data_IF_725937544917
#
_entry.id   IF_725937544917
#
_cell.length_a   1.000
_cell.length_b   1.000
_cell.length_c   1.000
_cell.angle_alpha   90.00
_cell.angle_beta   90.00
_cell.angle_gamma   90.00
#
_symmetry.space_group_name_H-M   'P 1'
#
loop_
_entity.id
_entity.type
_entity.pdbx_description
1 polymer ?
#
# COMPACT_ATOMS: atom_id res chain seq x y z
N UNK A 1 -18.37 18.72 4.81
CA UNK A 1 -17.02 17.97 4.28
C UNK A 1 -16.37 17.05 5.50
N UNK A 2 -15.90 16.07 5.67
CA UNK A 2 -15.31 16.06 7.00
C UNK A 2 -13.83 16.75 6.74
N UNK A 3 -13.00 16.69 7.54
CA UNK A 3 -11.26 17.44 7.42
C UNK A 3 -10.34 15.97 7.20
N UNK A 4 -9.45 16.62 7.16
CA UNK A 4 -8.80 15.10 6.27
C UNK A 4 -8.01 14.55 7.94
N UNK A 5 -7.76 14.83 8.77
CA UNK A 5 -7.85 14.44 10.32
C UNK A 5 -9.03 14.00 11.08
N UNK A 6 -10.25 13.72 10.55
CA UNK A 6 -11.49 13.26 10.84
C UNK A 6 -11.10 11.71 9.81
N UNK A 7 -11.18 12.13 8.48
CA UNK A 7 -10.47 10.96 7.66
C UNK A 7 -9.93 10.28 7.97
N UNK A 8 -8.31 10.61 8.56
CA UNK A 8 -7.35 9.74 9.04
C UNK A 8 -8.02 9.53 10.21
N UNK A 9 -8.11 9.80 11.39
CA UNK A 9 -8.68 8.88 12.20
C UNK A 9 -9.38 7.43 12.04
N UNK A 10 -10.70 8.20 11.40
CA UNK A 10 -11.60 7.09 10.90
C UNK A 10 -10.97 5.98 9.97
N UNK A 11 -9.86 6.33 9.12
CA UNK A 11 -9.39 5.12 8.38
C UNK A 11 -8.49 4.69 9.41
N UNK A 12 -7.49 5.07 10.13
CA UNK A 12 -6.81 4.35 11.28
C UNK A 12 -7.31 3.55 12.19
N UNK A 13 -8.86 3.73 12.99
CA UNK A 13 -9.83 3.27 13.38
C UNK A 13 -9.83 1.69 12.76
N UNK A 14 -10.20 1.98 11.51
CA UNK A 14 -11.10 0.87 10.82
C UNK A 14 -10.04 -0.35 10.41
N UNK A 15 -8.77 -0.21 9.50
CA UNK A 15 -7.61 -0.69 9.59
C UNK A 15 -7.16 -1.64 10.76
N UNK A 16 -7.08 -0.53 11.99
CA UNK A 16 -6.94 -1.66 13.22
C UNK A 16 -7.90 -2.18 13.52
N UNK A 17 -9.38 -1.89 13.28
CA UNK A 17 -10.50 -2.98 13.63
C UNK A 17 -10.62 -4.67 12.28
N UNK A 18 -9.91 -3.88 11.44
CA UNK A 18 -10.00 -5.07 10.33
C UNK A 18 -8.38 -5.59 10.32
N UNK A 19 -7.50 -5.66 11.13
CA UNK A 19 -6.51 -6.23 11.35
C UNK A 19 -6.36 -7.68 11.00
N UNK A 20 -7.50 -8.51 11.97
CA UNK A 20 -7.21 -9.81 12.15
C UNK A 20 -7.78 -10.26 10.87
N UNK A 21 -8.45 -9.93 10.24
CA UNK A 21 -8.89 -10.07 9.10
C UNK A 21 -8.52 -9.38 7.44
N UNK A 22 -7.50 -8.60 7.44
CA UNK A 22 -6.97 -8.43 6.54
C UNK A 22 -6.32 -8.85 5.43
N UNK A 23 -5.67 -9.88 5.80
CA UNK A 23 -5.41 -10.46 4.75
C UNK A 23 -5.95 -11.62 4.32
N UNK A 24 -7.68 -11.96 4.80
CA UNK A 24 -8.44 -12.54 4.01
C UNK A 24 -8.12 -11.97 2.43
N UNK A 25 -8.25 -10.64 2.23
CA UNK A 25 -8.24 -10.55 0.93
C UNK A 25 -7.00 -10.84 -0.20
N UNK A 26 -5.59 -10.10 0.61
CA UNK A 26 -4.64 -10.83 -0.02
C UNK A 26 -4.63 -11.82 -0.02
N UNK A 27 -4.84 -13.21 0.69
CA UNK A 27 -5.08 -14.55 0.49
C UNK A 27 -6.21 -15.19 -0.45
N UNK A 28 -7.17 -14.79 -0.77
CA UNK A 28 -8.33 -14.52 -1.11
C UNK A 28 -8.96 -15.84 -0.13
N UNK A 29 -9.01 -16.07 1.07
CA UNK A 29 -9.48 -17.04 1.69
C UNK A 29 -10.97 -16.45 2.80
N UNK A 30 -11.52 -16.66 3.54
CA UNK A 30 -12.66 -16.28 4.40
C UNK A 30 -13.33 -16.07 3.54
N UNK A 31 -14.25 -15.32 3.99
CA UNK A 31 -15.48 -14.67 3.08
C UNK A 31 -14.84 -14.22 1.72
N UNK A 32 -13.96 -14.22 1.09
CA UNK A 32 -13.41 -13.72 -0.30
C UNK A 32 -14.36 -14.31 -1.22
N UNK A 33 -15.41 -13.05 -2.14
CA UNK A 33 -16.28 -13.34 -2.58
C UNK A 33 -15.34 -13.87 -4.12
N UNK A 34 -14.37 -13.57 -3.95
CA UNK A 34 -13.80 -14.86 -5.98
C UNK A 34 -13.90 -15.75 -6.19
N UNK A 35 -14.90 -15.59 -7.25
CA UNK A 35 -14.68 -16.94 -7.96
C UNK A 35 -13.41 -17.91 -8.05
N UNK A 36 -13.20 -19.04 -8.50
CA UNK A 36 -12.25 -19.96 -8.24
C UNK A 36 -11.12 -19.15 -9.51
N UNK A 37 -11.58 -19.10 -10.74
CA UNK A 37 -11.17 -18.15 -12.03
C UNK A 37 -11.19 -16.86 -11.48
N UNK A 38 -11.18 -16.44 -10.90
CA UNK A 38 -11.15 -14.92 -10.40
C UNK A 38 -9.72 -15.07 -8.99
N UNK A 39 -9.64 -15.90 -8.13
CA UNK A 39 -8.70 -16.45 -7.45
C UNK A 39 -7.66 -16.99 -8.41
N UNK A 40 -7.37 -17.14 -9.20
CA UNK A 40 -6.33 -18.00 -10.10
C UNK A 40 -5.54 -16.56 -10.79
N UNK A 41 -6.45 -15.63 -11.28
CA UNK A 41 -5.91 -14.37 -12.00
C UNK A 41 -5.38 -13.41 -10.59
N UNK A 42 -6.40 -13.79 -9.87
CA UNK A 42 -5.68 -13.01 -8.51
C UNK A 42 -4.35 -13.16 -8.26
N UNK A 43 -3.72 -14.52 -8.18
CA UNK A 43 -2.52 -15.02 -7.72
C UNK A 43 -1.81 -14.83 -8.82
N UNK A 44 -1.91 -14.78 -9.89
CA UNK A 44 -1.53 -14.18 -11.54
C UNK A 44 -0.50 -12.87 -11.10
N UNK A 45 -1.37 -12.14 -10.81
CA UNK A 45 -1.18 -10.75 -10.60
C UNK A 45 -0.51 -10.44 -9.64
N UNK A 46 -0.45 -11.25 -8.23
CA UNK A 46 0.08 -11.00 -7.09
C UNK A 46 1.39 -11.47 -7.52
N UNK A 47 1.73 -12.73 -7.79
CA UNK A 47 3.04 -13.26 -8.67
C UNK A 47 4.07 -12.04 -9.18
N UNK A 48 2.71 -11.24 -9.94
CA UNK A 48 4.07 -9.90 -11.02
C UNK A 48 4.39 -9.33 -9.93
N UNK A 49 3.66 -8.82 -8.61
CA UNK A 49 3.90 -8.16 -7.99
C UNK A 49 5.26 -8.12 -7.09
N UNK A 50 4.95 -9.62 -6.60
CA UNK A 50 6.03 -9.86 -5.42
C UNK A 50 6.91 -10.16 -6.34
N UNK A 51 7.18 -10.44 -7.39
CA UNK A 51 7.98 -10.46 -8.20
C UNK A 51 8.66 -9.56 -8.59
N UNK A 52 8.26 -8.56 -8.99
CA UNK A 52 8.60 -7.31 -9.31
C UNK A 52 9.88 -6.96 -8.37
N UNK A 53 8.80 -6.61 -6.77
CA UNK A 53 9.10 -5.82 -5.37
C UNK A 53 10.87 -6.70 -5.12
N UNK A 54 11.16 -8.11 -5.62
CA UNK A 54 11.93 -8.96 -5.13
C UNK A 54 13.05 -8.86 -5.81
N UNK A 55 12.54 -8.85 -7.36
CA UNK A 55 14.17 -8.27 -8.19
C UNK A 55 14.36 -6.74 -7.63
N UNK A 56 13.63 -5.66 -7.47
CA UNK A 56 14.16 -4.72 -6.72
C UNK A 56 14.55 -4.59 -5.62
N UNK A 57 14.35 -5.56 -5.48
CA UNK A 57 15.06 -5.52 -3.33
C UNK A 57 16.59 -6.40 -3.46
N UNK A 58 16.20 -6.76 -4.26
CA UNK A 58 17.51 -8.11 -4.96
C UNK A 58 18.43 -6.80 -5.65
N UNK A 59 18.19 -5.84 -6.67
CA UNK A 59 19.37 -4.99 -7.04
C UNK A 59 19.42 -3.73 -5.79
N UNK A 60 19.39 -3.77 -4.42
CA UNK A 60 19.54 -3.15 -3.20
C UNK A 60 20.22 -4.21 -2.28
N UNK A 61 20.47 -5.05 -2.40
CA UNK A 61 21.03 -6.08 -1.43
C UNK A 61 22.13 -5.49 -0.86
N UNK A 62 21.76 -5.41 0.80
CA UNK A 62 22.71 -4.80 2.00
C UNK A 62 21.93 -3.52 2.22
N UNK A 63 21.32 -2.83 1.50
CA UNK A 63 20.79 -1.38 1.64
C UNK A 63 19.88 -1.19 2.79
N UNK A 64 20.02 0.01 3.59
CA UNK A 64 19.12 0.32 4.33
C UNK A 64 17.99 0.75 3.86
N UNK A 65 16.74 0.23 4.31
CA UNK A 65 15.71 0.20 3.29
C UNK A 65 14.63 1.05 4.87
N UNK A 66 13.54 1.50 4.51
CA UNK A 66 12.64 1.85 5.25
C UNK A 66 10.97 1.63 4.40
N UNK A 67 10.24 1.08 5.08
CA UNK A 67 9.10 0.78 5.07
C UNK A 67 7.86 1.50 5.57
N UNK A 68 6.81 2.37 4.74
CA UNK A 68 6.15 3.16 5.24
C UNK A 68 4.52 2.45 4.91
N UNK A 69 3.76 2.88 6.06
CA UNK A 69 2.22 2.19 6.19
C UNK A 69 2.39 0.44 5.95
N UNK A 70 3.34 -0.10 6.76
CA UNK A 70 4.28 -1.59 6.91
C UNK A 70 2.92 -2.61 6.97
N UNK A 71 1.69 -2.10 7.96
CA UNK A 71 0.47 -2.93 7.64
C UNK A 71 0.67 -4.04 8.60
N UNK A 72 -0.02 -5.38 7.86
CA UNK A 72 0.23 -6.69 8.17
C UNK A 72 1.29 -7.40 7.71
N UNK A 73 2.29 -6.69 7.15
CA UNK A 73 3.48 -7.38 6.36
C UNK A 73 3.69 -8.18 5.25
N UNK A 74 2.62 -7.80 3.97
CA UNK A 74 2.18 -8.98 2.85
C UNK A 74 3.55 -8.15 1.78
N UNK A 75 4.39 -7.53 2.12
CA UNK A 75 5.65 -6.73 1.38
C UNK A 75 7.31 -6.72 2.16
N UNK A 76 6.67 -6.92 3.41
CA UNK A 76 7.92 -6.82 4.60
C UNK A 76 8.71 -7.59 4.52
N UNK A 77 7.95 -8.99 4.05
CA UNK A 77 8.58 -10.35 4.59
C UNK A 77 9.57 -10.05 2.85
N UNK A 78 9.26 -9.88 1.77
CA UNK A 78 10.16 -9.72 1.07
C UNK A 78 11.44 -8.09 1.07
N UNK A 79 11.15 -7.77 1.72
CA UNK A 79 11.92 -6.73 1.58
C UNK A 79 13.28 -6.89 2.76
N UNK A 80 12.77 -7.73 3.58
CA UNK A 80 14.08 -8.30 4.89
C UNK A 80 14.71 -9.38 4.38
N UNK A 81 14.68 -10.06 3.08
CA UNK A 81 15.21 -10.67 2.90
C UNK A 81 16.91 -10.36 2.46
N UNK A 82 16.21 -9.04 1.83
CA UNK A 82 17.54 -8.56 0.88
C UNK A 82 18.30 -7.24 1.88
N UNK A 83 17.55 -6.80 2.65
CA UNK A 83 18.23 -5.04 3.36
C UNK A 83 18.75 -6.13 4.63
N UNK A 84 20.06 -4.87 4.86
CA UNK A 84 20.87 -4.99 5.65
C UNK A 84 20.03 -4.82 6.99
N UNK A 85 19.33 -3.47 6.65
CA UNK A 85 18.05 -3.04 8.49
C UNK A 85 17.16 -2.50 7.06
N UNK A 86 15.88 -3.02 8.00
CA UNK A 86 14.94 -2.89 7.56
C UNK A 86 14.27 -2.02 8.56
N UNK A 87 13.50 -0.95 8.28
CA UNK A 87 12.45 0.02 9.51
C UNK A 87 11.15 -0.18 8.60
N UNK A 88 10.04 -0.68 10.08
CA UNK A 88 8.93 -0.88 9.26
C UNK A 88 7.84 0.09 10.23
N UNK A 89 7.41 1.22 9.26
CA UNK A 89 6.48 2.16 10.22
C UNK A 89 4.62 2.16 9.86
N UNK A 90 4.34 1.70 11.02
CA UNK A 90 2.99 1.84 10.68
C UNK A 90 2.28 2.62 12.29
N UNK A 91 0.92 3.08 11.57
CA UNK A 91 0.59 3.81 13.00
C UNK A 91 -0.68 2.84 13.99
N UNK A 92 -0.87 1.50 13.74
CA UNK A 92 -1.55 0.75 14.49
C UNK A 92 -0.46 -0.46 14.66
N UNK A 93 -0.08 -0.55 16.54
CA UNK A 93 0.54 -1.47 16.60
C UNK A 93 0.29 -2.80 17.05
N UNK A 94 -0.83 -2.94 16.51
CA UNK A 94 -2.10 -4.69 16.19
C UNK A 94 -1.62 -5.20 15.17
N UNK A 95 -1.54 -4.08 13.76
CA UNK A 95 -0.74 -4.51 12.48
C UNK A 95 0.78 -4.91 12.94
N UNK A 96 1.28 -4.22 13.19
CA UNK A 96 2.73 -4.26 13.34
C UNK A 96 3.02 -5.82 14.40
N UNK A 97 2.48 -6.28 15.40
CA UNK A 97 2.42 -7.26 15.79
C UNK A 97 1.78 -8.54 14.87
N UNK A 98 0.61 -8.61 14.28
CA UNK A 98 0.82 -9.58 13.37
C UNK A 98 2.04 -9.52 12.19
N UNK A 99 2.34 -8.20 11.59
CA UNK A 99 3.85 -8.44 10.89
C UNK A 99 4.87 -9.26 11.36
N UNK A 100 5.06 -8.78 12.82
CA UNK A 100 6.25 -9.37 12.90
C UNK A 100 6.21 -10.78 13.57
N UNK A 101 4.94 -11.26 13.86
CA UNK A 101 4.41 -12.73 14.28
C UNK A 101 4.30 -13.26 12.47
N UNK A 102 4.34 -13.10 11.42
CA UNK A 102 4.65 -13.82 10.27
C UNK A 102 6.06 -13.76 10.11
N UNK A 103 6.58 -12.55 10.51
CA UNK A 103 7.88 -12.82 9.83
C UNK A 103 8.86 -13.92 11.02
N UNK A 104 8.24 -14.33 11.81
CA UNK A 104 8.71 -15.48 13.15
C UNK A 104 9.98 -14.70 13.54
N UNK A 105 11.32 -15.76 13.23
CA UNK A 105 12.46 -15.57 13.77
C UNK A 105 13.62 -13.95 13.01
N UNK A 106 12.64 -13.76 12.28
CA UNK A 106 13.16 -12.92 10.99
C UNK A 106 13.14 -11.74 11.03
N UNK A 107 11.88 -11.43 12.74
CA UNK A 107 11.51 -10.37 12.40
C UNK A 107 12.58 -9.56 13.72
N UNK A 108 13.58 -10.24 14.18
CA UNK A 108 14.56 -9.49 14.94
C UNK A 108 15.67 -8.64 14.04
N UNK A 109 15.43 -8.76 12.56
CA UNK A 109 16.33 -8.11 11.94
C UNK A 109 15.55 -6.73 11.15
N UNK A 110 14.35 -6.47 12.39
CA UNK A 110 13.03 -5.38 11.09
C UNK A 110 12.86 -4.64 12.41
N UNK A 111 13.04 -3.28 12.66
CA UNK A 111 12.63 -2.20 13.68
C UNK A 111 11.66 -1.78 13.08
N UNK A 112 10.46 -2.15 14.04
CA UNK A 112 9.17 -2.03 13.93
C UNK A 112 8.95 -0.36 14.56
N UNK A 113 8.32 0.38 14.19
CA UNK A 113 7.61 1.84 14.36
C UNK A 113 6.87 2.35 14.52
N UNK A 114 5.80 2.47 15.58
CA UNK A 114 5.13 3.04 15.75
C UNK A 114 4.30 4.52 15.69
N UNK A 115 3.69 4.56 14.47
CA UNK A 115 3.90 6.24 14.08
C UNK A 115 2.90 6.42 13.23
N UNK A 116 2.13 7.65 13.64
CA UNK A 116 1.59 8.26 12.43
C UNK A 116 2.72 9.28 11.21
N UNK A 117 2.63 8.86 10.02
CA UNK A 117 3.35 9.45 8.73
C UNK A 117 3.71 10.56 8.86
N UNK A 118 2.20 11.54 9.03
CA UNK A 118 2.28 12.70 8.73
C UNK A 118 2.45 13.48 10.37
N UNK A 119 3.09 12.82 11.25
CA UNK A 119 3.42 13.43 12.26
C UNK A 119 5.07 13.26 12.73
N UNK A 120 5.33 12.13 12.09
CA UNK A 120 7.01 11.41 12.16
C UNK A 120 7.76 12.11 11.83
N UNK A 121 8.93 12.00 11.88
CA UNK A 121 10.10 12.54 12.16
C UNK A 121 10.77 11.35 11.04
N UNK A 122 11.58 11.08 10.00
CA UNK A 122 12.89 9.78 9.88
C UNK A 122 14.02 10.26 10.63
N UNK A 123 14.40 9.24 11.50
CA UNK A 123 15.56 9.81 12.33
C UNK A 123 16.57 9.66 11.90
N UNK A 124 16.91 9.06 10.63
CA UNK A 124 17.88 9.31 9.15
C UNK A 124 17.72 9.27 7.95
N UNK A 125 17.87 8.93 7.02
CA UNK A 125 18.04 8.59 5.38
C UNK A 125 18.28 7.34 5.41
N UNK A 126 17.69 6.93 4.22
CA UNK A 126 17.60 5.51 3.77
C UNK A 126 17.86 5.34 2.44
N UNK A 127 18.19 4.39 2.06
CA UNK A 127 19.11 4.11 0.50
C UNK A 127 17.81 3.54 -0.63
N UNK A 128 16.57 2.79 0.16
CA UNK A 128 15.25 2.73 0.12
C UNK A 128 14.31 2.81 0.50
N UNK A 129 12.96 3.51 -0.25
CA UNK A 129 11.88 4.04 0.50
C UNK A 129 10.89 3.09 -0.22
N UNK A 130 9.99 2.15 0.47
CA UNK A 130 8.99 1.46 -0.25
C UNK A 130 7.85 1.16 0.62
N UNK A 131 6.47 1.49 0.03
CA UNK A 131 5.32 1.32 0.56
C UNK A 131 3.75 0.43 -0.39
N UNK A 132 3.27 -0.18 0.05
CA UNK A 132 2.03 -0.78 -0.44
C UNK A 132 0.96 -0.29 -0.33
N UNK A 133 -0.46 -0.33 -0.85
CA UNK A 133 -2.28 -0.23 -0.95
C UNK A 133 -1.86 1.39 0.45
N UNK A 134 -1.31 2.19 0.34
CA UNK A 134 -1.13 3.25 1.08
C UNK A 134 -1.62 4.54 -0.03
N UNK A 135 -1.07 4.70 -1.25
CA UNK A 135 -1.21 6.05 -1.89
C UNK A 135 -2.25 6.17 -2.38
N UNK A 136 -3.39 5.45 -2.24
CA UNK A 136 -4.42 5.16 -2.54
C UNK A 136 -5.76 5.93 -1.19
N UNK A 137 -5.11 5.56 -0.33
CA UNK A 137 -5.88 6.41 1.27
C UNK A 137 -5.24 7.58 1.61
N UNK A 138 -4.33 8.20 0.82
CA UNK A 138 -3.55 9.93 1.29
C UNK A 138 -4.80 10.88 0.56
N UNK A 139 -5.25 11.15 1.63
CA UNK A 139 -5.76 12.96 1.62
C UNK A 139 -5.32 13.59 0.40
N UNK A 140 -6.33 14.51 -0.27
CA UNK A 140 -5.41 15.31 -1.43
C UNK A 140 -4.83 16.12 -0.94
N UNK A 141 -5.18 17.16 -0.06
CA UNK A 141 -4.29 18.05 0.80
C UNK A 141 -3.44 17.69 1.96
N UNK A 142 -3.30 16.31 2.14
CA UNK A 142 -1.64 15.52 2.77
C UNK A 142 -1.12 15.26 1.67
N UNK A 143 -1.38 14.88 0.10
CA UNK A 143 -0.45 14.86 -0.85
C UNK A 143 0.59 15.41 -0.51
N UNK A 144 1.44 16.65 -0.71
CA UNK A 144 2.16 16.98 -0.89
C UNK A 144 2.93 16.99 0.07
N UNK A 145 2.20 16.89 1.77
CA UNK A 145 3.22 16.49 2.78
C UNK A 145 3.37 15.05 2.74
N UNK A 146 2.78 13.84 2.02
CA UNK A 146 3.70 12.47 2.09
C UNK A 146 4.66 12.36 0.99
N UNK A 147 4.44 13.05 0.06
CA UNK A 147 5.67 12.64 -0.85
C UNK A 147 6.94 13.65 -0.86
N UNK A 148 6.50 14.57 -0.03
CA UNK A 148 7.70 15.41 0.73
C UNK A 148 8.28 14.76 2.07
N UNK A 149 7.65 13.79 2.59
CA UNK A 149 8.52 12.84 3.84
C UNK A 149 9.21 11.97 2.95
N UNK A 150 8.86 11.10 2.01
CA UNK A 150 9.41 10.15 0.96
C UNK A 150 10.82 10.68 0.51
N UNK A 151 10.62 11.98 0.31
CA UNK A 151 11.72 12.86 -0.58
C UNK A 151 12.62 13.09 0.86
N UNK A 152 12.42 12.99 2.30
CA UNK A 152 12.91 13.48 3.27
C UNK A 152 13.58 12.21 4.06
N UNK A 153 12.83 11.02 3.78
CA UNK A 153 13.99 9.66 4.42
C UNK A 153 14.04 9.23 3.22
N UNK A 154 14.75 9.79 1.86
CA UNK A 154 15.29 9.02 0.60
C UNK A 154 17.18 10.01 1.37
N UNK A 155 17.63 9.14 1.18
CA UNK A 155 19.15 10.14 0.50
C UNK A 155 19.53 10.30 -1.01
N UNK A 156 20.36 11.37 -1.18
CA UNK A 156 20.65 11.55 -2.98
C UNK A 156 20.88 10.36 -3.84
N UNK A 157 20.00 10.31 -4.28
CA UNK A 157 19.66 9.00 -5.51
C UNK A 157 19.13 7.68 -5.15
N UNK A 158 18.92 7.96 -3.72
CA UNK A 158 17.71 6.70 -2.77
C UNK A 158 16.82 6.43 -3.78
N UNK A 159 16.24 5.50 -3.72
CA UNK A 159 15.41 4.53 -4.32
C UNK A 159 13.85 4.61 -3.82
N UNK A 160 13.12 4.28 -4.73
CA UNK A 160 11.60 4.21 -4.41
C UNK A 160 10.80 2.97 -4.93
N UNK A 161 10.11 2.71 -4.34
CA UNK A 161 9.42 1.63 -4.87
C UNK A 161 7.98 1.62 -4.44
N UNK A 162 6.84 1.55 -4.65
CA UNK A 162 5.58 1.18 -4.19
C UNK A 162 4.55 0.78 -5.10
N UNK A 163 3.51 -0.13 -4.56
CA UNK A 163 2.56 -0.35 -5.20
C UNK A 163 0.88 0.05 -4.60
N UNK A 164 -0.35 0.38 -5.42
CA UNK A 164 -1.78 0.42 -5.22
C UNK A 164 -2.57 -0.73 -5.63
N UNK A 165 -3.75 -0.52 -5.95
CA UNK A 165 -4.54 -0.82 -6.04
C UNK A 165 -4.83 -0.19 -7.75
N UNK A 166 -4.71 -1.14 -8.81
CA UNK A 166 -5.10 -0.49 -10.44
C UNK A 166 -6.70 0.17 -10.22
N UNK A 167 -7.27 0.96 -11.55
CA UNK A 167 -8.52 1.41 -11.61
C UNK A 167 -9.29 0.15 -11.83
N UNK A 168 -10.38 -0.45 -11.25
CA UNK A 168 -11.06 -1.82 -11.79
C UNK A 168 -11.42 -1.55 -12.79
N UNK A 169 -11.62 -0.66 -13.94
CA UNK A 169 -11.69 -0.26 -15.12
C UNK A 169 -10.84 -1.16 -15.75
N UNK A 170 -9.68 -1.36 -15.85
CA UNK A 170 -8.54 -2.12 -16.20
C UNK A 170 -9.40 -3.67 -16.22
N UNK A 171 -9.64 -4.25 -15.26
CA UNK A 171 -9.88 -5.95 -14.92
C UNK A 171 -11.32 -5.53 -15.71
N UNK A 172 -12.33 -4.94 -15.96
CA UNK A 172 -13.79 -4.86 -16.65
C UNK A 172 -13.19 -4.82 -18.12
N UNK A 173 -12.19 -4.11 -18.64
CA UNK A 173 -11.88 -3.85 -19.80
C UNK A 173 -11.19 -5.06 -20.57
N UNK A 174 -10.25 -5.72 -18.85
CA UNK A 174 -9.65 -7.38 -19.69
C UNK A 174 -10.95 -8.38 -19.36
N UNK A 175 -12.12 -7.95 -19.47
CA UNK A 175 -12.69 -9.23 -18.89
C UNK A 175 -12.90 -9.68 -17.83
N UNK A 176 -12.03 -9.94 -17.14
CA UNK A 176 -11.30 -10.51 -15.87
C UNK A 176 -12.34 -10.14 -14.73
N UNK A 177 -12.72 -8.54 -14.45
CA UNK A 177 -13.90 -8.82 -13.51
C UNK A 177 -15.06 -8.42 -13.79
N UNK A 178 -16.36 -9.24 -13.14
CA UNK A 178 -17.47 -8.63 -13.50
C UNK A 178 -17.78 -7.52 -13.75
N UNK A 179 -19.03 -7.30 -14.51
CA UNK A 179 -19.42 -5.59 -14.90
C UNK A 179 -19.48 -5.46 -13.97
N UNK A 180 -19.31 -3.66 -13.59
CA UNK A 180 -19.41 -3.12 -12.56
C UNK A 180 -19.85 -3.51 -11.27
N UNK A 181 -19.57 -4.53 -10.74
CA UNK A 181 -19.95 -5.12 -9.42
C UNK A 181 -18.33 -4.43 -8.53
N UNK A 182 -18.22 -3.31 -7.83
CA UNK A 182 -17.12 -2.77 -7.42
C UNK A 182 -16.77 -3.48 -5.91
N UNK A 183 -17.84 -4.53 -5.90
CA UNK A 183 -17.67 -5.53 -4.52
C UNK A 183 -16.82 -6.06 -4.76
N UNK A 184 -15.99 -6.22 -5.67
CA UNK A 184 -14.80 -7.23 -5.64
C UNK A 184 -13.63 -6.94 -5.27
N UNK A 185 -13.85 -5.27 -5.02
CA UNK A 185 -12.37 -4.54 -4.83
C UNK A 185 -12.17 -4.11 -3.31
N UNK A 186 -13.29 -4.22 -2.56
CA UNK A 186 -13.49 -4.12 -1.17
C UNK A 186 -14.77 -4.21 -0.47
N UNK A 187 -15.68 -4.74 -0.39
CA UNK A 187 -16.70 -5.19 -0.01
C UNK A 187 -18.04 -4.02 -0.77
N UNK A 188 -19.34 -4.14 -0.36
CA UNK A 188 -20.36 -3.55 -0.58
C UNK A 188 -19.92 -1.83 -0.96
N UNK A 189 -18.68 -1.34 -1.26
CA UNK A 189 -18.30 0.25 -1.15
C UNK A 189 -18.29 0.76 -2.80
N UNK A 190 -19.38 1.74 -2.56
CA UNK A 190 -19.32 2.86 -3.50
C UNK A 190 -18.12 3.73 -3.35
N UNK A 191 -17.56 3.34 -4.22
CA UNK A 191 -16.25 4.69 -4.08
C UNK A 191 -16.84 5.84 -5.16
N UNK A 192 -17.00 7.23 -4.11
CA UNK A 192 -17.48 8.37 -4.90
C UNK A 192 -16.30 8.83 -5.32
N UNK A 193 -16.17 8.87 -6.92
CA UNK A 193 -15.02 9.08 -7.11
C UNK A 193 -14.60 10.90 -7.64
N UNK A 194 -15.97 11.96 -6.96
CA UNK A 194 -15.38 12.70 -7.15
C UNK A 194 -14.96 13.40 -5.86
N UNK A 195 -15.19 12.64 -4.20
CA UNK A 195 -14.51 12.80 -3.50
C UNK A 195 -13.28 12.11 -2.93
N UNK A 196 -13.38 10.97 -3.71
CA UNK A 196 -12.27 9.97 -3.37
C UNK A 196 -12.23 9.20 -1.69
N UNK A 197 -13.69 9.57 -1.28
CA UNK A 197 -14.19 9.05 -0.15
C UNK A 197 -15.28 7.68 -0.50
N UNK A 198 -14.63 6.81 0.52
CA UNK A 198 -15.91 5.68 0.25
C UNK A 198 -16.21 5.13 1.72
N UNK A 199 -17.84 4.56 2.34
CA UNK A 199 -17.64 4.01 3.17
C UNK A 199 -17.21 2.55 3.36
N UNK A 200 -16.44 2.14 4.26
CA UNK A 200 -16.61 0.54 4.86
C UNK A 200 -16.83 0.20 5.47
N UNK A 201 -17.72 -0.70 5.83
CA UNK A 201 -18.67 -1.62 6.67
C UNK A 201 -18.12 -2.62 7.07
N UNK A 202 -17.49 -3.21 8.33
CA UNK A 202 -17.27 -4.28 8.86
C UNK A 202 -18.49 -4.94 8.77
N UNK A 203 -18.07 -6.24 9.27
CA UNK A 203 -19.24 -7.49 9.68
C UNK A 203 -19.84 -7.39 10.62
N UNK A 204 -19.44 -6.88 11.83
CA UNK A 204 -20.34 -6.49 12.71
C UNK A 204 -21.14 -5.15 12.94
N UNK A 205 -20.90 -4.44 11.77
CA UNK A 205 -21.67 -3.35 11.39
C UNK A 205 -21.42 -1.78 11.31
N UNK A 206 -20.08 -2.01 12.02
CA UNK A 206 -19.51 -0.70 12.39
C UNK A 206 -19.08 -0.29 10.92
N UNK A 207 -19.27 1.16 10.63
CA UNK A 207 -19.08 1.85 9.40
C UNK A 207 -18.28 3.04 9.88
N UNK A 208 -17.34 3.43 8.68
CA UNK A 208 -16.03 4.19 8.51
C UNK A 208 -15.83 4.61 6.66
N UNK A 209 -15.47 6.22 7.48
CA UNK A 209 -14.90 6.72 5.93
C UNK A 209 -13.74 6.70 5.52
N UNK A 210 -13.64 5.92 4.59
CA UNK A 210 -12.04 5.97 3.67
C UNK A 210 -11.49 6.42 2.60
N UNK A 211 -10.22 7.04 2.78
CA UNK A 211 -9.86 7.27 1.14
C UNK A 211 -9.77 6.45 0.23
N UNK A 212 -10.51 6.72 -1.14
CA UNK A 212 -10.07 5.50 -2.26
C UNK A 212 -9.65 6.32 -3.47
N UNK A 213 -8.50 6.31 -3.66
CA UNK A 213 -8.42 6.97 -4.94
C UNK A 213 -7.67 6.30 -6.16
N UNK A 214 -7.82 6.09 -7.15
CA UNK A 214 -7.00 5.63 -8.93
C UNK A 214 -6.03 6.33 -8.69
N UNK A 215 -5.44 6.32 -9.79
CA UNK A 215 -4.13 7.06 -10.35
C UNK A 215 -3.72 6.37 -11.81
N UNK A 216 -3.73 7.29 -12.14
CA UNK A 216 -3.21 6.89 -13.90
C UNK A 216 -1.98 6.91 -14.13
N UNK A 217 -1.04 6.20 -14.27
CA UNK A 217 0.33 6.09 -14.53
C UNK A 217 1.50 6.81 -14.88
N UNK A 218 0.76 7.79 -16.13
CA UNK A 218 1.60 8.74 -16.40
C UNK A 218 1.36 9.90 -16.10
N UNK A 219 0.28 9.90 -15.36
CA UNK A 219 0.22 11.43 -14.75
C UNK A 219 0.88 11.13 -13.30
N UNK A 220 0.47 9.86 -12.43
CA UNK A 220 1.27 9.98 -10.97
C UNK A 220 2.62 10.03 -11.85
N UNK A 221 3.68 9.72 -12.69
CA UNK A 221 4.93 9.81 -12.87
C UNK A 221 5.55 11.49 -13.14
N UNK A 222 4.41 12.31 -13.46
CA UNK A 222 4.60 12.72 -14.26
C UNK A 222 4.37 14.14 -12.70
N UNK A 223 3.41 13.77 -11.72
CA UNK A 223 3.30 14.36 -10.53
C UNK A 223 4.57 14.13 -10.02
N UNK A 224 4.93 13.32 -9.60
CA UNK A 224 5.73 12.92 -8.86
C UNK A 224 7.16 13.36 -8.99
N UNK A 225 7.85 13.97 -10.21
CA UNK A 225 8.64 14.40 -10.73
C UNK A 225 8.73 15.95 -10.21
N UNK A 226 7.58 16.61 -10.05
CA UNK A 226 7.15 17.69 -8.88
C UNK A 226 7.70 17.69 -7.93
N UNK A 227 7.52 16.63 -7.08
CA UNK A 227 8.95 16.53 -5.56
C UNK A 227 9.66 15.85 -5.93
N UNK A 228 10.70 15.99 -7.25
CA UNK A 228 12.09 15.77 -7.45
C UNK A 228 12.32 14.07 -7.36
N UNK A 229 11.21 13.40 -7.85
CA UNK A 229 11.33 11.70 -7.85
C UNK A 229 11.33 11.16 -9.29
N UNK A 230 12.24 10.92 -10.18
CA UNK A 230 11.93 10.47 -10.97
C UNK A 230 11.44 9.30 -11.19
N UNK A 231 10.02 9.01 -11.52
CA UNK A 231 9.52 7.42 -11.58
C UNK A 231 9.35 6.94 -13.04
N UNK A 232 9.09 5.66 -12.74
CA UNK A 232 8.26 4.67 -14.04
C UNK A 232 7.01 4.30 -13.25
N UNK A 233 6.00 4.61 -13.26
CA UNK A 233 4.43 3.68 -13.34
C UNK A 233 4.28 3.00 -14.23
N UNK A 234 3.67 1.82 -13.59
CA UNK A 234 3.18 0.90 -14.77
C UNK A 234 1.70 0.25 -14.39
N UNK A 235 0.97 -0.35 -14.75
CA UNK A 235 0.35 -1.27 -14.21
C UNK A 235 0.68 -2.85 -14.64
N UNK A 236 0.15 -3.89 -13.64
CA UNK A 236 0.13 -4.96 -13.89
C UNK A 236 -1.22 -5.61 -14.87
N UNK A 237 -1.70 -6.16 -15.29
CA UNK A 237 -2.62 -6.63 -16.26
C UNK A 237 -3.81 -5.86 -15.55
N UNK A 238 -4.28 -6.26 -14.74
CA UNK A 238 -5.53 -5.47 -14.37
C UNK A 238 -5.52 -5.16 -13.14
N UNK A 239 -4.99 -5.96 -11.80
CA UNK A 239 -5.15 -5.59 -10.38
C UNK A 239 -4.35 -4.47 -9.39
N UNK A 240 -2.93 -4.21 -9.72
CA UNK A 240 -1.82 -2.86 -9.02
C UNK A 240 -1.22 -2.27 -10.27
N UNK A 241 -1.10 -1.01 -9.73
CA UNK A 241 -0.21 -0.38 -10.06
C UNK A 241 1.03 0.15 -9.18
N UNK A 242 2.43 -0.82 -10.36
CA UNK A 242 3.54 -0.42 -9.96
C UNK A 242 4.23 0.60 -9.79
N UNK A 243 5.51 1.66 -9.10
CA UNK A 243 6.03 2.34 -9.09
C UNK A 243 7.04 2.29 -8.60
N UNK A 244 8.50 2.31 -9.70
CA UNK A 244 9.69 2.63 -9.10
C UNK A 244 10.33 4.02 -9.44
N UNK A 245 11.52 4.87 -8.80
CA UNK A 245 11.45 5.95 -8.68
C UNK A 245 12.58 6.19 -7.99
N UNK A 246 13.54 6.99 -8.03
CA UNK A 246 15.33 7.93 -7.54
C UNK A 246 14.68 9.06 -7.86
N UNK A 247 15.19 9.46 -5.88
CA UNK A 247 15.49 11.17 -5.41
C UNK A 247 16.67 11.98 -6.26
#
# INVERSE_FOLDING_TARGET
MPTSDELLNDQAAYYRARAPVYDDWWEARGSDPRSDELREAWFAERSVLETDLDQWCAGLAGASMLELAAGTGNITGIAARHADRLTAVDASPEVLAINAGKLGADADRVEFVVADLFGWEPPMTYDAVLFGFWISHVPGDRWGDFWSLVRRCLRPGGQVWFCDTADPELGWRAGVLPHRDARFLSGDNRIDRDTGITERVLPDGRSYRVVKRFYAPDELARELSSFGIAATVTTTEWAFLLGRGRA
#
